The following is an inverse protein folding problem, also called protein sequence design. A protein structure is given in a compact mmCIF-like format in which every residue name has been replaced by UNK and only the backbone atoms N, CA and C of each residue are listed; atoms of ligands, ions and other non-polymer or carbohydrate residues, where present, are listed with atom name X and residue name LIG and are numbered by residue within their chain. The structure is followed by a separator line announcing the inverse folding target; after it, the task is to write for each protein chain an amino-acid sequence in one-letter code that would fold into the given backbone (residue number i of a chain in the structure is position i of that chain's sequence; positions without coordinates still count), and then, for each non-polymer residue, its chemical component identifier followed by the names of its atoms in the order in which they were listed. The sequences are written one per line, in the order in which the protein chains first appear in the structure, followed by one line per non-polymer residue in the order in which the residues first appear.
data_IF_770498822428
#
_entry.id   IF_770498822428
#
_cell.length_a   1.000
_cell.length_b   1.000
_cell.length_c   1.000
_cell.angle_alpha   90.00
_cell.angle_beta   90.00
_cell.angle_gamma   90.00
#
_symmetry.space_group_name_H-M   'P 1'
#
loop_
_entity.id
_entity.type
_entity.pdbx_description
1 polymer ?
#
# COMPACT_ATOMS: atom_id res chain seq x y z
N UNK A 1 -8.59 -11.64 19.43
CA UNK A 1 -7.99 -11.80 18.45
C UNK A 1 -7.14 -11.20 18.04
N UNK A 2 -6.29 -11.42 16.85
CA UNK A 2 -5.06 -10.28 16.73
C UNK A 2 -5.75 -9.27 16.23
N UNK A 3 -4.82 -7.80 16.24
CA UNK A 3 -5.53 -6.54 15.41
C UNK A 3 -4.93 -5.94 14.19
N UNK A 4 -5.10 -5.16 13.33
CA UNK A 4 -4.49 -4.89 12.36
C UNK A 4 -4.11 -3.39 12.22
N UNK A 5 -3.17 -2.88 11.84
CA UNK A 5 -2.92 -1.34 12.44
C UNK A 5 -1.77 -1.40 10.86
N UNK A 6 -1.98 0.11 10.46
CA UNK A 6 -1.28 0.36 9.60
C UNK A 6 -1.13 1.93 9.42
N UNK A 7 -0.62 2.48 8.73
CA UNK A 7 -0.03 4.09 9.21
C UNK A 7 0.42 4.67 7.44
N UNK A 8 0.18 5.92 7.32
CA UNK A 8 0.53 6.69 6.25
C UNK A 8 0.45 7.75 6.38
N UNK A 9 0.43 8.82 5.19
CA UNK A 9 -0.26 10.38 5.14
C UNK A 9 -1.27 10.52 5.12
N UNK A 10 -2.25 11.78 5.62
CA UNK A 10 -3.12 12.40 5.03
C UNK A 10 -3.02 12.56 3.96
N UNK A 11 -3.98 12.95 3.48
CA UNK A 11 -4.89 13.71 1.70
C UNK A 11 -4.65 12.65 0.59
N UNK A 12 -4.63 11.30 0.97
CA UNK A 12 -4.91 10.33 0.32
C UNK A 12 -6.46 9.76 0.37
N UNK A 13 -7.19 10.19 1.20
CA UNK A 13 -8.68 9.62 1.29
C UNK A 13 -9.60 8.93 -0.04
N UNK A 14 -9.82 7.93 0.10
CA UNK A 14 -10.02 6.91 1.78
C UNK A 14 -8.83 6.02 2.07
N UNK A 15 -7.74 6.37 1.46
CA UNK A 15 -6.49 5.79 1.75
C UNK A 15 -6.14 6.39 2.96
N UNK A 16 -5.88 5.97 4.45
CA UNK A 16 -6.00 4.70 4.54
C UNK A 16 -7.31 4.50 5.81
N UNK A 17 -7.33 5.85 6.06
CA UNK A 17 -8.58 6.32 6.89
C UNK A 17 -9.81 5.58 6.93
N UNK A 18 -10.50 5.43 6.14
CA UNK A 18 -11.47 5.19 5.17
C UNK A 18 -11.69 4.00 5.93
N UNK A 19 -10.87 2.86 5.30
CA UNK A 19 -10.91 1.72 5.73
C UNK A 19 -10.44 1.17 7.21
N UNK A 20 -10.93 1.92 8.14
CA UNK A 20 -10.50 1.52 9.80
C UNK A 20 -12.15 1.30 10.11
N UNK A 21 -12.40 -0.14 10.20
CA UNK A 21 -14.01 -0.82 10.73
C UNK A 21 -13.67 -1.76 10.91
N UNK A 22 -15.43 -2.58 10.83
CA UNK A 22 -15.43 -3.58 10.97
C UNK A 22 -15.35 -4.32 9.94
N UNK A 23 -14.41 -5.45 10.04
CA UNK A 23 -13.89 -6.48 8.63
C UNK A 23 -12.82 -5.77 8.11
N UNK A 24 -12.18 -4.55 8.09
CA UNK A 24 -11.08 -4.62 7.51
C UNK A 24 -9.93 -3.85 9.07
N UNK A 25 -9.25 -2.62 8.69
CA UNK A 25 -8.36 -1.89 9.95
C UNK A 25 -9.04 -1.84 11.28
N UNK A 26 -7.81 -2.31 12.07
CA UNK A 26 -8.61 -1.57 13.97
C UNK A 26 -8.00 0.11 14.00
N UNK A 27 -6.65 0.22 13.69
CA UNK A 27 -5.80 1.54 13.68
C UNK A 27 -5.04 1.83 12.78
N UNK A 28 -5.34 2.95 12.15
CA UNK A 28 -4.45 4.09 11.84
C UNK A 28 -3.81 5.06 12.59
N UNK A 29 -2.18 5.14 12.37
CA UNK A 29 -1.44 5.96 12.40
C UNK A 29 -1.59 7.34 11.35
N UNK A 30 -2.02 7.88 11.90
CA UNK A 30 -2.12 9.22 10.67
C UNK A 30 -1.15 10.28 10.49
N UNK A 31 -0.41 10.40 9.35
CA UNK A 31 0.98 11.62 9.59
C UNK A 31 0.30 12.78 8.67
N UNK A 32 1.70 13.72 8.57
CA UNK A 32 0.73 14.99 7.65
C UNK A 32 0.18 14.70 6.35
N UNK A 33 0.52 15.83 5.61
CA UNK A 33 -0.62 15.71 4.24
C UNK A 33 1.18 15.09 3.88
N UNK A 34 0.41 13.98 2.94
CA UNK A 34 1.66 13.01 1.78
C UNK A 34 2.96 12.51 2.74
N UNK A 35 2.85 13.00 3.86
CA UNK A 35 3.89 12.46 4.91
C UNK A 35 3.96 11.41 5.79
N UNK A 36 4.82 10.38 5.88
CA UNK A 36 4.38 9.25 6.79
C UNK A 36 4.52 9.71 8.41
N UNK A 37 3.82 8.96 9.34
CA UNK A 37 4.29 9.82 10.66
C UNK A 37 5.25 9.46 11.53
N UNK A 38 5.42 9.83 12.74
CA UNK A 38 6.84 8.99 12.94
C UNK A 38 6.66 7.90 13.85
N UNK A 39 7.84 6.91 13.97
CA UNK A 39 7.67 5.75 14.66
C UNK A 39 7.34 5.42 16.10
N UNK A 40 7.23 6.58 17.08
CA UNK A 40 6.55 7.27 17.96
C UNK A 40 5.30 6.75 18.00
N UNK A 41 4.60 7.41 17.08
CA UNK A 41 3.03 7.62 17.05
C UNK A 41 2.47 6.65 16.10
N UNK A 42 3.22 5.77 15.34
CA UNK A 42 3.18 4.25 15.18
C UNK A 42 2.90 3.34 15.57
N UNK A 43 3.98 3.39 16.86
CA UNK A 43 3.99 2.62 18.19
C UNK A 43 3.05 2.41 19.46
N UNK A 44 2.49 3.90 19.44
CA UNK A 44 1.34 4.06 20.32
C UNK A 44 0.06 4.05 19.57
N UNK A 45 -0.40 3.72 18.19
CA UNK A 45 -1.00 3.23 17.52
C UNK A 45 -1.30 1.85 17.57
N UNK A 46 -0.01 0.87 17.83
CA UNK A 46 0.12 -0.10 17.53
C UNK A 46 -0.26 -0.95 19.12
N UNK A 47 -0.19 0.05 20.66
CA UNK A 47 -0.11 -0.16 21.97
C UNK A 47 -2.02 -0.01 21.89
N UNK A 48 -2.27 1.06 21.08
CA UNK A 48 -3.99 1.15 21.36
C UNK A 48 -4.38 0.23 20.55
N UNK A 49 -3.97 -0.82 19.30
CA UNK A 49 -4.80 -1.65 18.56
C UNK A 49 -4.67 -3.06 19.53
N UNK A 50 -3.49 -3.34 20.43
CA UNK A 50 -2.93 -4.79 21.05
C UNK A 50 -4.14 -4.65 22.04
N UNK A 51 -4.80 -6.36 22.01
CA UNK A 51 -5.41 -6.52 22.94
C UNK A 51 -5.33 -8.08 23.68
N UNK A 52 -3.91 -8.14 23.95
CA UNK A 52 -3.05 -9.01 23.93
C UNK A 52 -2.96 -10.80 23.26
N UNK A 53 -3.45 -10.65 21.81
CA UNK A 53 -3.35 -11.35 20.86
C UNK A 53 -2.34 -10.92 19.91
N UNK A 54 -1.45 -10.08 19.52
CA UNK A 54 -0.63 -9.60 18.80
C UNK A 54 -1.34 -8.35 18.19
N UNK A 55 -0.23 -8.04 17.38
CA UNK A 55 -0.36 -7.20 16.36
C UNK A 55 0.07 -7.20 14.95
N UNK A 56 -0.88 -6.85 13.90
CA UNK A 56 -0.20 -7.56 12.76
C UNK A 56 -0.02 -5.83 12.02
N UNK A 57 0.98 -5.26 11.40
CA UNK A 57 1.42 -4.22 11.05
C UNK A 57 1.79 -4.00 9.54
N UNK A 58 1.02 -3.52 9.07
CA UNK A 58 0.70 -3.16 7.37
C UNK A 58 1.63 -2.24 7.01
N UNK A 59 2.34 -2.24 6.19
CA UNK A 59 3.48 -1.22 6.00
C UNK A 59 3.11 -1.11 4.05
N UNK A 60 3.19 0.08 3.89
CA UNK A 60 3.38 0.36 2.30
C UNK A 60 4.81 0.57 2.22
N UNK A 61 5.10 0.35 0.86
CA UNK A 61 6.42 0.24 0.67
C UNK A 61 6.96 1.47 0.07
N UNK A 62 7.25 2.45 0.96
CA UNK A 62 7.67 4.06 0.45
C UNK A 62 9.06 4.14 1.89
N UNK A 63 9.93 4.65 1.61
CA UNK A 63 11.10 5.70 2.23
C UNK A 63 10.68 5.76 3.80
N UNK A 64 9.71 6.66 3.92
CA UNK A 64 9.24 7.60 5.05
C UNK A 64 8.41 6.35 5.35
N UNK A 65 7.59 5.67 5.07
CA UNK A 65 7.09 4.61 6.08
C UNK A 65 7.79 3.03 6.52
N UNK A 66 8.83 3.20 5.86
CA UNK A 66 9.90 2.20 6.20
C UNK A 66 10.45 2.60 6.95
N UNK A 67 10.96 3.76 7.12
CA UNK A 67 11.76 4.22 8.06
C UNK A 67 11.29 4.18 9.45
N UNK A 68 9.37 4.93 9.80
CA UNK A 68 8.43 4.75 10.46
C UNK A 68 8.47 3.73 10.77
N UNK A 69 8.52 2.39 10.24
CA UNK A 69 7.88 1.11 11.16
C UNK A 69 9.21 0.62 11.46
N UNK A 70 10.41 0.49 10.91
CA UNK A 70 11.82 0.23 11.28
C UNK A 70 11.36 0.57 12.59
N UNK A 71 11.42 2.57 12.92
CA UNK A 71 11.51 2.58 14.54
C UNK A 71 10.40 2.35 15.32
N UNK A 72 8.85 2.07 15.29
CA UNK A 72 8.01 1.45 15.57
C UNK A 72 8.45 -0.11 16.48
N UNK A 73 9.00 -0.86 14.95
CA UNK A 73 9.20 -2.13 15.41
C UNK A 73 10.32 -2.66 16.51
N UNK A 74 11.02 -1.17 16.26
CA UNK A 74 12.53 -1.53 17.42
C UNK A 74 11.80 -1.09 18.99
N UNK A 75 10.72 -0.09 19.00
CA UNK A 75 9.80 -0.07 20.44
C UNK A 75 8.91 -0.73 20.70
N UNK A 76 8.01 -1.85 20.02
CA UNK A 76 7.69 -2.54 19.97
C UNK A 76 7.89 -3.77 20.76
N UNK A 77 9.24 -3.95 20.27
CA UNK A 77 10.35 -5.45 20.68
C UNK A 77 11.06 -5.17 22.21
N UNK A 78 11.45 -3.26 22.34
CA UNK A 78 12.05 -2.72 23.56
C UNK A 78 10.72 -3.21 24.55
N UNK A 79 9.42 -2.94 24.41
CA UNK A 79 8.21 -3.11 24.89
C UNK A 79 7.37 -4.09 25.02
N UNK A 80 7.82 -5.24 24.42
CA UNK A 80 7.46 -7.05 24.59
C UNK A 80 6.09 -6.68 24.23
N UNK A 81 5.90 -5.68 23.27
CA UNK A 81 4.24 -6.13 22.25
C UNK A 81 4.92 -6.83 21.30
N UNK A 82 3.91 -8.06 20.94
CA UNK A 82 3.68 -8.96 19.88
C UNK A 82 3.28 -8.60 18.55
N UNK A 83 4.53 -8.42 18.15
CA UNK A 83 4.01 -8.05 16.84
C UNK A 83 4.55 -8.91 15.40
N UNK A 84 4.27 -8.68 14.14
CA UNK A 84 4.29 -9.12 12.91
C UNK A 84 4.04 -7.89 12.22
N UNK A 85 5.18 -8.08 10.82
CA UNK A 85 5.27 -7.04 9.76
C UNK A 85 5.00 -7.09 8.81
N UNK A 86 3.87 -6.94 7.96
CA UNK A 86 3.79 -7.08 6.40
C UNK A 86 4.08 -5.79 5.56
N UNK A 87 4.92 -6.28 4.35
CA UNK A 87 5.30 -4.82 3.54
C UNK A 87 4.67 -5.04 2.33
N UNK A 88 3.82 -4.22 1.46
CA UNK A 88 3.29 -4.23 0.56
C UNK A 88 3.88 -3.61 -0.96
N UNK A 89 4.70 -4.12 -1.56
CA UNK A 89 5.56 -3.77 -2.74
C UNK A 89 4.70 -4.47 -4.27
N UNK A 90 4.23 -3.70 -4.48
CA UNK A 90 3.51 -4.80 -5.95
C UNK A 90 3.07 -3.91 -7.30
N UNK A 91 3.31 -2.53 -6.91
CA UNK A 91 3.27 -1.68 -8.16
C UNK A 91 4.88 -1.90 -8.99
N UNK A 92 3.93 -2.66 -10.27
CA UNK A 92 4.86 -3.51 -11.12
C UNK A 92 6.05 -2.61 -12.08
N UNK A 93 5.93 -1.10 -12.53
CA UNK A 93 6.37 -0.65 -13.72
C UNK A 93 7.76 0.15 -13.13
N UNK A 94 7.45 0.17 -11.30
CA UNK A 94 9.14 1.12 -10.55
C UNK A 94 9.93 -0.42 -10.42
N UNK A 95 10.86 -0.47 -10.99
CA UNK A 95 12.16 -0.54 -11.13
C UNK A 95 12.91 -0.13 -11.79
N UNK A 96 13.66 0.67 -11.34
CA UNK A 96 14.29 1.59 -12.65
C UNK A 96 15.92 1.15 -12.14
N UNK A 97 16.55 0.28 -11.08
CA UNK A 97 17.60 -0.74 -10.88
C UNK A 97 17.49 -2.42 -11.21
N UNK A 98 16.06 -2.77 -11.20
CA UNK A 98 16.10 -4.09 -10.90
C UNK A 98 16.30 -4.47 -9.62
N UNK A 99 15.82 -3.60 -8.48
CA UNK A 99 16.28 -3.84 -6.70
C UNK A 99 14.61 -4.09 -6.50
N UNK A 100 14.41 -4.66 -5.55
CA UNK A 100 12.83 -5.28 -5.39
C UNK A 100 12.40 -4.44 -4.31
N UNK A 101 12.34 -2.98 -5.26
CA UNK A 101 12.02 -1.41 -4.49
C UNK A 101 10.59 -1.06 -4.96
N UNK A 102 9.83 -1.99 -5.35
CA UNK A 102 8.30 -1.72 -5.86
C UNK A 102 7.22 -0.89 -4.18
N UNK A 103 6.78 -0.05 -5.02
CA UNK A 103 6.10 0.61 -3.97
C UNK A 103 4.22 -0.23 -3.56
N UNK A 104 4.03 0.29 -2.69
CA UNK A 104 2.87 -0.59 -2.44
C UNK A 104 1.83 0.73 -2.74
N UNK A 105 0.55 -0.06 -3.10
CA UNK A 105 -0.31 1.11 -3.85
C UNK A 105 -2.02 0.33 -3.32
N UNK A 106 -2.70 0.55 -4.10
CA UNK A 106 -4.29 0.12 -3.67
C UNK A 106 -4.69 -1.25 -3.68
N UNK A 107 -3.66 -2.16 -4.02
CA UNK A 107 -3.70 -3.48 -3.59
C UNK A 107 -3.32 -4.04 -1.70
N UNK A 108 -3.25 -3.06 -1.12
CA UNK A 108 -3.16 -2.82 -0.07
C UNK A 108 -4.69 -2.85 0.69
N UNK A 109 -5.44 -2.75 -0.13
CA UNK A 109 -6.75 -2.04 0.75
C UNK A 109 -7.31 -3.43 0.92
N UNK A 110 -7.42 -4.73 -0.41
CA UNK A 110 -7.46 -5.94 -0.33
C UNK A 110 -7.68 -6.93 0.84
N UNK A 111 -5.61 -6.37 0.91
CA UNK A 111 -4.90 -6.75 2.13
C UNK A 111 -5.41 -7.01 3.66
N UNK A 112 -5.82 -5.41 3.92
CA UNK A 112 -6.89 -4.98 4.97
C UNK A 112 -7.74 -6.17 5.17
N UNK A 113 -8.42 -6.42 4.17
CA UNK A 113 -10.21 -7.00 4.56
C UNK A 113 -9.56 -8.75 4.44
N UNK A 114 -8.64 -9.34 3.64
CA UNK A 114 -7.89 -10.21 4.30
C UNK A 114 -7.45 -10.85 6.06
N UNK A 115 -6.41 -9.83 6.01
CA UNK A 115 -5.67 -9.54 7.47
C UNK A 115 -7.01 -9.80 8.19
N UNK A 116 -7.81 -8.65 8.05
CA UNK A 116 -8.85 -8.71 9.27
C UNK A 116 -9.89 -10.25 9.58
N UNK A 117 -10.32 -10.65 8.12
CA UNK A 117 -11.30 -11.86 8.21
C UNK A 117 -10.20 -13.04 9.00
N UNK A 118 -8.67 -13.12 8.50
CA UNK A 118 -7.84 -14.56 9.09
C UNK A 118 -8.04 -13.75 10.57
N UNK A 119 -7.78 -12.88 11.42
CA UNK A 119 -8.00 -12.23 12.62
C UNK A 119 -9.34 -12.89 13.26
N UNK A 120 -10.32 -12.57 12.70
CA UNK A 120 -11.84 -12.89 12.89
C UNK A 120 -11.98 -14.21 13.14
N UNK A 121 -11.22 -15.51 12.11
CA UNK A 121 -11.54 -16.58 12.01
C UNK A 121 -10.88 -17.54 13.67
N UNK A 122 -10.09 -16.39 14.22
CA UNK A 122 -9.84 -16.36 15.41
C UNK A 122 -7.71 -17.42 14.78
N UNK A 123 -7.58 -16.93 14.07
CA UNK A 123 -6.37 -17.50 13.75
C UNK A 123 -4.89 -16.75 14.52
N UNK A 124 -3.87 -17.61 15.00
CA UNK A 124 -3.07 -16.82 15.77
C UNK A 124 -1.94 -15.70 14.80
N UNK A 125 -0.94 -14.90 15.58
CA UNK A 125 -0.65 -13.91 15.19
C UNK A 125 0.10 -14.47 13.44
N UNK A 126 0.87 -15.46 13.72
CA UNK A 126 1.35 -15.55 12.37
C UNK A 126 1.03 -16.38 12.04
N UNK A 127 0.25 -17.14 12.01
CA UNK A 127 -0.97 -17.41 10.58
C UNK A 127 -1.41 -16.26 10.11
N UNK A 128 -1.85 -15.34 10.48
CA UNK A 128 -2.91 -13.87 10.14
C UNK A 128 -1.36 -13.23 9.36
N UNK A 129 -0.08 -13.04 9.97
CA UNK A 129 0.61 -12.52 9.10
C UNK A 129 1.89 -13.18 7.41
N UNK A 130 1.41 -14.52 7.85
CA UNK A 130 1.59 -16.30 7.00
C UNK A 130 0.80 -15.95 5.69
N UNK A 131 -0.88 -15.30 5.78
CA UNK A 131 -1.68 -15.32 5.39
C UNK A 131 -1.61 -13.67 4.46
N UNK A 132 -1.55 -12.74 5.15
CA UNK A 132 -1.53 -11.69 4.51
C UNK A 132 -0.01 -11.74 3.52
N UNK A 133 1.10 -12.05 3.86
CA UNK A 133 2.49 -12.34 3.32
C UNK A 133 2.29 -12.88 1.65
N UNK A 134 1.41 -14.23 1.82
CA UNK A 134 1.22 -15.00 0.52
C UNK A 134 0.29 -14.13 0.02
N UNK A 135 -0.87 -13.03 0.01
CA UNK A 135 -1.65 -12.75 -0.84
C UNK A 135 -0.58 -11.04 -0.71
N UNK A 136 0.13 -10.64 -0.71
CA UNK A 136 1.20 -9.55 -0.88
C UNK A 136 1.70 -10.09 -1.76
N UNK A 137 2.51 -11.36 -1.54
CA UNK A 137 3.58 -11.99 -2.71
C UNK A 137 3.03 -12.11 -3.63
N UNK A 138 1.61 -12.18 -4.26
CA UNK A 138 0.82 -13.00 -5.19
C UNK A 138 -0.03 -11.37 -5.61
N UNK A 139 0.24 -10.36 -5.47
CA UNK A 139 -0.60 -9.04 -6.24
C UNK A 139 0.53 -8.37 -7.31
N UNK A 140 -0.02 -7.61 -8.06
CA UNK A 140 0.82 -6.88 -9.02
C UNK A 140 -0.32 -5.40 -8.99
N UNK A 141 0.04 -4.32 -8.93
CA UNK A 141 -0.66 -3.21 -9.41
C UNK A 141 0.14 -2.20 -10.48
N UNK A 142 -0.77 -1.46 -11.21
CA UNK A 142 -0.30 -0.45 -12.01
C UNK A 142 -0.92 0.78 -11.90
N UNK A 143 0.17 1.96 -11.78
CA UNK A 143 -1.17 3.15 -11.94
C UNK A 143 -0.89 4.21 -13.30
N UNK A 144 -1.67 4.95 -13.54
CA UNK A 144 -2.53 5.64 -14.91
C UNK A 144 -2.35 6.69 -14.34
N UNK A 145 -1.68 8.03 -14.49
CA UNK A 145 -1.59 9.75 -14.47
C UNK A 145 -1.56 10.21 -16.24
N UNK A 146 -2.72 11.03 -15.77
CA UNK A 146 -3.04 11.79 -17.20
C UNK A 146 -2.87 12.90 -17.10
N UNK A 147 -2.68 13.63 -15.69
CA UNK A 147 -2.49 15.20 -14.87
C UNK A 147 -1.65 15.14 -13.42
N UNK A 148 -1.20 15.81 -13.34
CA UNK A 148 -0.64 16.02 -12.13
C UNK A 148 -1.73 16.28 -11.13
N UNK A 149 -1.60 15.78 -9.68
CA UNK A 149 -1.95 16.21 -8.52
C UNK A 149 -1.88 17.82 -8.33
N UNK A 150 -3.02 18.27 -7.65
CA UNK A 150 -2.67 19.62 -6.75
C UNK A 150 -2.53 19.35 -5.71
N UNK A 151 -1.67 19.74 -5.15
CA UNK A 151 -1.17 19.67 -3.46
C UNK A 151 -2.45 20.76 -2.46
N UNK A 152 -3.27 20.16 -1.67
CA UNK A 152 -4.44 20.85 -1.20
C UNK A 152 -3.53 22.60 -0.08
N UNK A 153 -2.53 22.47 0.53
CA UNK A 153 -1.94 23.52 0.97
C UNK A 153 -1.71 24.55 0.38
N UNK A 154 -1.29 24.14 -0.57
CA UNK A 154 -0.46 25.72 -1.39
C UNK A 154 -0.51 25.78 -2.68
N UNK A 155 -1.87 24.69 -3.12
CA UNK A 155 -2.01 25.08 -4.66
C UNK A 155 -0.97 24.67 -5.39
N UNK A 156 0.06 24.17 -5.55
CA UNK A 156 1.32 24.16 -5.83
C UNK A 156 0.78 22.37 -6.99
N UNK A 157 1.40 22.24 -8.32
CA UNK A 157 1.84 20.71 -9.00
C UNK A 157 2.34 19.93 -8.11
N UNK A 158 1.92 19.23 -7.58
CA UNK A 158 2.30 18.15 -7.05
C UNK A 158 2.58 16.66 -8.41
N UNK A 159 4.04 16.50 -9.39
CA UNK A 159 4.67 15.80 -10.26
C UNK A 159 4.79 16.53 -11.18
N UNK A 160 5.36 15.69 -12.47
CA UNK A 160 6.80 16.91 -13.48
C UNK A 160 5.68 16.09 -14.80
N UNK A 161 4.19 15.84 -14.75
CA UNK A 161 4.01 15.75 -16.10
C UNK A 161 3.46 17.01 -17.30
N UNK A 162 2.88 18.01 -16.29
CA UNK A 162 2.27 18.81 -16.72
C UNK A 162 1.37 18.60 -17.23
N UNK A 163 1.43 20.35 -18.59
CA UNK A 163 0.27 19.94 -19.45
C UNK A 163 0.92 19.77 -20.55
N UNK A 164 0.58 18.35 -20.81
CA UNK A 164 1.01 17.68 -22.33
C UNK A 164 -0.18 16.95 -22.74
N UNK A 165 0.37 16.31 -24.29
CA UNK A 165 -0.86 15.20 -24.85
C UNK A 165 0.06 13.46 -24.18
N UNK A 166 0.63 13.88 -23.21
CA UNK A 166 0.79 12.60 -22.64
C UNK A 166 0.02 11.98 -21.46
N UNK A 167 0.54 11.00 -20.96
CA UNK A 167 0.12 9.96 -19.99
C UNK A 167 1.26 9.55 -19.36
N UNK A 168 1.40 9.32 -18.08
CA UNK A 168 2.21 8.11 -17.67
C UNK A 168 2.04 7.15 -16.90
N UNK A 169 2.52 5.61 -16.90
CA UNK A 169 2.39 4.17 -16.58
C UNK A 169 2.96 4.01 -15.89
N UNK A 170 2.80 3.45 -14.40
CA UNK A 170 3.49 3.36 -13.46
C UNK A 170 4.18 4.29 -12.49
N UNK A 171 3.37 5.71 -12.51
CA UNK A 171 3.63 6.68 -11.82
C UNK A 171 3.36 5.90 -10.42
N UNK A 172 3.94 6.98 -8.68
CA UNK A 172 3.58 6.96 -8.24
C UNK A 172 1.98 7.41 -7.55
N UNK A 173 2.37 6.97 -5.93
CA UNK A 173 0.50 7.61 -5.31
C UNK A 173 0.43 9.19 -5.56
N UNK A 174 1.66 9.78 -5.01
CA UNK A 174 1.76 11.53 -4.90
C UNK A 174 2.41 12.10 -6.33
N UNK A 175 2.41 11.06 -7.40
CA UNK A 175 2.91 11.61 -8.54
C UNK A 175 4.64 11.43 -8.72
N UNK A 176 5.45 10.77 -7.83
CA UNK A 176 6.71 10.14 -8.08
C UNK A 176 6.45 9.69 -9.85
N UNK A 177 7.74 10.26 -10.20
CA UNK A 177 8.08 9.66 -11.70
C UNK A 177 8.28 8.29 -11.41
N UNK A 178 8.65 7.85 -12.79
CA UNK A 178 9.41 6.25 -13.02
C UNK A 178 8.80 5.54 -13.68
N UNK A 179 7.42 5.95 -14.21
CA UNK A 179 6.34 5.07 -15.05
C UNK A 179 7.23 5.65 -16.35
N UNK A 180 6.46 5.31 -17.40
CA UNK A 180 6.72 4.98 -18.49
C UNK A 180 5.90 6.24 -19.46
N UNK A 181 6.32 7.60 -19.99
CA UNK A 181 5.22 8.56 -20.86
C UNK A 181 5.04 8.24 -21.92
N UNK A 182 3.80 7.77 -22.30
CA UNK A 182 3.61 7.76 -23.82
C UNK A 182 2.06 8.59 -24.29
N UNK A 183 2.34 8.77 -25.48
CA UNK A 183 0.85 9.67 -25.97
C UNK A 183 -0.39 9.14 -25.32
N UNK A 184 -1.22 10.75 -25.33
CA UNK A 184 -2.40 10.07 -24.44
C UNK A 184 -3.16 8.92 -24.98
N UNK A 185 -3.64 7.90 -24.60
CA UNK A 185 -4.43 6.44 -25.04
C UNK A 185 -6.06 6.91 -25.09
N UNK A 186 -6.43 5.67 -26.00
CA UNK A 186 -7.95 5.84 -25.08
C UNK A 186 -8.03 4.97 -24.19
N UNK A 187 -9.77 4.74 -23.23
CA UNK A 187 -9.69 3.95 -22.13
C UNK A 187 -9.31 2.48 -22.32
N UNK A 188 -9.82 2.41 -24.32
CA UNK A 188 -9.67 0.50 -24.11
C UNK A 188 -7.87 0.14 -24.70
N UNK A 189 -7.67 1.56 -25.03
CA UNK A 189 -5.97 1.07 -25.12
C UNK A 189 -4.99 1.14 -24.10
N UNK A 190 -5.62 2.06 -22.91
CA UNK A 190 -5.03 1.88 -21.56
C UNK A 190 -5.33 0.83 -21.23
N UNK A 191 -6.47 0.40 -21.27
CA UNK A 191 -6.80 -0.91 -19.88
C UNK A 191 -6.12 -2.13 -20.63
N UNK A 192 -6.09 -2.12 -21.90
CA UNK A 192 -5.24 -3.54 -22.64
C UNK A 192 -3.62 -3.39 -22.22
N UNK A 193 -3.44 -2.17 -22.57
CA UNK A 193 -1.79 -1.99 -21.73
C UNK A 193 -1.40 -2.62 -20.72
N UNK A 194 -2.43 -2.17 -19.75
CA UNK A 194 -2.09 -2.44 -18.01
C UNK A 194 -2.45 -3.67 -17.66
N UNK A 195 -4.05 -4.42 -18.65
CA UNK A 195 -4.01 -5.90 -18.06
C UNK A 195 -3.06 -6.34 -18.52
N UNK A 196 -2.77 -6.35 -19.90
CA UNK A 196 -1.08 -7.00 -20.61
C UNK A 196 -0.29 -7.26 -19.59
N UNK A 197 0.13 -5.82 -19.14
CA UNK A 197 1.49 -6.02 -18.03
C UNK A 197 0.98 -6.64 -16.73
N UNK A 198 -0.37 -6.66 -16.54
CA UNK A 198 -0.36 -7.33 -15.23
C UNK A 198 -0.28 -9.00 -14.68
N UNK A 199 -1.00 -9.13 -16.50
CA UNK A 199 -1.00 -10.58 -16.48
C UNK A 199 0.25 -11.25 -16.49
N UNK A 200 1.11 -10.50 -17.14
CA UNK A 200 2.57 -10.67 -17.83
C UNK A 200 3.41 -10.99 -16.41
N UNK A 201 3.35 -10.00 -15.50
CA UNK A 201 4.05 -9.63 -14.24
C UNK A 201 3.24 -11.18 -13.24
N UNK A 202 1.88 -11.35 -13.65
CA UNK A 202 1.79 -12.75 -12.36
C UNK A 202 1.58 -13.94 -13.37
N UNK A 203 2.39 -14.05 -14.11
CA UNK A 203 2.67 -14.97 -15.04
C UNK A 203 1.20 -16.00 -15.33
N UNK A 204 0.01 -15.12 -15.03
CA UNK A 204 -1.41 -16.00 -15.22
C UNK A 204 -1.45 -17.11 -16.39
N UNK A 205 -2.26 -17.30 -16.18
CA UNK A 205 -2.61 -18.74 -17.37
C UNK A 205 -4.09 -18.39 -17.59
N UNK A 206 -4.41 -19.04 -18.84
CA UNK A 206 -5.95 -19.24 -19.46
C UNK A 206 -6.78 -20.49 -18.67
N UNK A 207 -7.65 -19.91 -17.55
CA UNK A 207 -8.57 -20.59 -16.72
C UNK A 207 -7.75 -20.01 -14.90
N UNK A 208 -6.71 -19.31 -14.74
CA UNK A 208 -6.80 -19.20 -14.02
C UNK A 208 -7.71 -17.87 -13.40
N UNK A 209 -7.94 -18.22 -11.60
CA UNK A 209 -9.03 -17.07 -11.28
C UNK A 209 -8.14 -16.02 -10.21
N UNK A 210 -7.95 -14.87 -11.02
CA UNK A 210 -7.30 -13.61 -10.28
C UNK A 210 -9.28 -12.47 -9.72
N UNK A 211 -8.88 -11.85 -8.70
CA UNK A 211 -9.26 -10.59 -8.51
C UNK A 211 -8.61 -9.74 -8.70
N UNK A 212 -9.88 -8.91 -9.44
CA UNK A 212 -9.17 -7.55 -10.14
C UNK A 212 -9.67 -5.85 -9.50
N UNK A 213 -9.48 -5.38 -9.05
CA UNK A 213 -9.81 -3.97 -8.41
C UNK A 213 -9.37 -2.74 -9.61
N UNK A 214 -9.92 -2.15 -9.51
CA UNK A 214 -10.31 -0.79 -10.45
C UNK A 214 -10.65 0.37 -9.44
#
# INVERSE_FOLDING_TARGET
RVTTVTYGGSGHEPAQAGFVGKGMLDVQAVGDIFAAPNGQLVFDAMKLADKGHGVLLLTLNYAGDQLAGKQAMKLAKKAGLNVRQVVTGEEIQFDPNGEDNKRGLAGAIALYHIAAAAAREGKTLDEVAEIAQHYADNMASITVKSTDATHPQNGMSFGDLGETDLMEIGAGQHGEGGGVRVPMMSSRETVATVAEALCKNLELQAGDKAFVMI
#
